data_IF_243370485313
#
_entry.id   IF_243370485313
#
_cell.length_a   1.000
_cell.length_b   1.000
_cell.length_c   1.000
_cell.angle_alpha   90.00
_cell.angle_beta   90.00
_cell.angle_gamma   90.00
#
_symmetry.space_group_name_H-M   'P 1'
#
loop_
_entity.id
_entity.type
_entity.pdbx_description
1 polymer ?
#
# COMPACT_ATOMS: atom_id res chain seq x y z
N UNK A 1 -0.66 25.33 -51.19
CA UNK A 1 -0.09 23.66 -51.31
C UNK A 1 -0.43 22.86 -51.75
N UNK A 2 0.27 21.81 -52.32
CA UNK A 2 -0.65 21.02 -52.89
C UNK A 2 -1.41 19.82 -52.15
N UNK A 3 -2.41 19.15 -52.32
CA UNK A 3 -3.06 18.42 -51.29
C UNK A 3 -2.24 16.97 -51.21
N UNK A 4 -1.13 16.85 -51.96
CA UNK A 4 0.08 16.08 -51.59
C UNK A 4 1.21 16.36 -50.19
N UNK A 5 1.42 17.72 -50.26
CA UNK A 5 2.25 18.40 -49.29
C UNK A 5 1.44 17.68 -47.79
N UNK A 6 0.09 18.62 -48.11
CA UNK A 6 -0.71 18.73 -46.58
C UNK A 6 -1.11 17.01 -46.07
N UNK A 7 -0.79 16.38 -47.15
CA UNK A 7 -1.75 14.85 -46.77
C UNK A 7 0.42 14.28 -45.64
N UNK A 8 1.11 14.37 -46.60
CA UNK A 8 2.55 14.27 -46.33
C UNK A 8 2.75 14.92 -44.79
N UNK A 9 2.14 16.11 -44.35
CA UNK A 9 1.88 16.89 -43.22
C UNK A 9 1.56 16.24 -41.90
N UNK A 10 0.32 15.88 -42.74
CA UNK A 10 -0.54 15.53 -41.94
C UNK A 10 -0.14 13.94 -41.44
N UNK A 11 0.23 13.17 -42.06
CA UNK A 11 0.72 11.90 -41.63
C UNK A 11 2.09 12.20 -40.78
N UNK A 12 3.17 13.49 -40.93
CA UNK A 12 4.05 13.23 -39.95
C UNK A 12 3.49 13.63 -38.55
N UNK A 13 2.40 14.62 -38.54
CA UNK A 13 2.38 14.93 -37.41
C UNK A 13 1.77 13.67 -36.83
N UNK A 14 0.56 12.93 -37.24
CA UNK A 14 0.11 11.24 -36.87
C UNK A 14 1.07 10.77 -36.02
N UNK A 15 2.24 10.17 -37.05
CA UNK A 15 3.86 9.78 -36.40
C UNK A 15 4.35 10.20 -35.18
N UNK A 16 4.43 11.67 -35.10
CA UNK A 16 5.05 12.16 -33.52
C UNK A 16 3.94 12.17 -32.62
N UNK A 17 2.66 12.20 -32.64
CA UNK A 17 1.64 11.95 -31.44
C UNK A 17 1.46 10.50 -30.96
N UNK A 18 1.87 9.52 -31.95
CA UNK A 18 2.29 7.78 -31.58
C UNK A 18 3.43 7.56 -30.35
N UNK A 19 4.48 8.47 -30.40
CA UNK A 19 5.66 8.19 -29.84
C UNK A 19 5.58 8.67 -28.30
N UNK A 20 4.69 9.29 -27.88
CA UNK A 20 4.24 9.83 -26.50
C UNK A 20 3.35 8.95 -25.82
N UNK A 21 2.51 8.09 -26.35
CA UNK A 21 1.45 7.50 -25.92
C UNK A 21 2.40 6.21 -24.99
N UNK A 22 3.43 5.81 -25.61
CA UNK A 22 3.79 4.82 -24.90
C UNK A 22 5.20 4.84 -23.98
N UNK A 23 5.32 5.90 -23.51
CA UNK A 23 6.35 6.72 -22.52
C UNK A 23 5.47 6.63 -21.13
N UNK A 24 4.31 5.75 -20.76
CA UNK A 24 3.63 5.95 -20.32
C UNK A 24 3.25 4.99 -19.46
N UNK A 25 3.76 4.18 -20.30
CA UNK A 25 4.07 2.43 -19.66
C UNK A 25 5.18 2.38 -18.73
N UNK A 26 5.41 2.95 -17.99
CA UNK A 26 6.50 3.20 -17.17
C UNK A 26 6.31 3.17 -15.82
N UNK A 27 4.68 3.00 -15.47
CA UNK A 27 4.17 3.51 -14.24
C UNK A 27 3.97 2.11 -13.02
N UNK A 28 4.23 1.12 -13.87
CA UNK A 28 3.58 -0.14 -13.31
C UNK A 28 4.65 -1.45 -13.46
N UNK A 29 5.73 -0.98 -13.62
CA UNK A 29 6.43 -2.87 -13.80
C UNK A 29 6.74 -3.00 -12.46
N UNK A 30 6.41 -4.27 -11.93
CA UNK A 30 6.31 -5.17 -10.78
C UNK A 30 7.73 -6.21 -11.63
N UNK A 31 8.40 -5.18 -11.69
CA UNK A 31 10.24 -5.65 -11.68
C UNK A 31 10.58 -6.08 -10.83
N UNK A 32 10.87 -7.48 -9.88
CA UNK A 32 11.15 -7.80 -8.75
C UNK A 32 13.10 -6.97 -9.19
N UNK A 33 12.78 -5.79 -8.28
CA UNK A 33 14.63 -5.43 -7.79
C UNK A 33 15.36 -6.43 -7.94
N UNK A 34 16.80 -6.70 -8.41
CA UNK A 34 17.40 -7.25 -8.29
C UNK A 34 17.92 -7.82 -6.77
N UNK A 35 17.64 -8.92 -6.02
CA UNK A 35 17.53 -9.12 -4.42
C UNK A 35 18.81 -8.50 -3.68
N UNK A 36 19.41 -7.33 -3.50
CA UNK A 36 20.36 -7.03 -3.47
C UNK A 36 20.11 -7.44 -2.06
N UNK A 37 21.25 -8.37 -1.39
CA UNK A 37 21.28 -8.38 0.05
C UNK A 37 21.25 -7.44 0.61
N UNK A 38 21.54 -6.54 0.38
CA UNK A 38 22.32 -5.38 0.61
C UNK A 38 20.94 -4.09 1.30
N UNK A 39 20.26 -4.21 0.00
CA UNK A 39 18.79 -3.46 0.14
C UNK A 39 17.82 -4.09 1.04
N UNK A 40 17.68 -5.59 0.91
CA UNK A 40 16.99 -6.02 1.94
C UNK A 40 17.25 -5.96 3.32
N UNK A 41 19.23 -6.01 3.63
CA UNK A 41 19.21 -5.74 5.20
C UNK A 41 18.80 -4.40 5.53
N UNK A 42 19.16 -3.19 4.36
CA UNK A 42 18.27 -1.95 4.58
C UNK A 42 17.23 -2.06 5.17
N UNK A 43 15.87 -2.43 4.40
CA UNK A 43 14.62 -2.47 4.56
C UNK A 43 14.30 -3.32 5.98
N UNK A 44 15.14 -4.71 6.08
CA UNK A 44 14.73 -4.36 7.51
C UNK A 44 15.58 -4.28 8.45
N UNK A 45 16.27 -3.12 8.45
CA UNK A 45 17.12 -2.51 9.31
C UNK A 45 15.78 -1.27 9.93
N UNK A 46 15.42 -0.41 8.47
CA UNK A 46 14.54 0.40 8.83
C UNK A 46 13.55 0.49 9.18
N UNK A 47 12.71 -1.41 9.13
CA UNK A 47 11.48 -1.91 9.70
C UNK A 47 12.00 -1.64 11.05
N UNK A 48 12.99 -2.52 11.58
CA UNK A 48 13.46 -2.66 13.09
C UNK A 48 13.31 -1.29 13.58
N UNK A 49 13.64 -0.62 13.26
CA UNK A 49 13.62 0.93 13.67
C UNK A 49 12.37 1.78 13.41
N UNK A 50 11.73 1.55 12.76
CA UNK A 50 10.14 2.21 12.69
C UNK A 50 9.54 1.62 13.87
N UNK A 51 9.64 -0.14 13.72
CA UNK A 51 8.68 -0.34 14.49
C UNK A 51 9.28 -0.48 16.28
N UNK A 52 10.67 0.02 16.30
CA UNK A 52 10.68 0.55 18.24
C UNK A 52 10.30 1.90 18.13
N UNK A 53 10.52 3.00 17.34
CA UNK A 53 9.93 4.19 16.88
C UNK A 53 8.14 4.39 17.51
N UNK A 54 7.70 3.43 16.94
CA UNK A 54 6.57 3.36 16.79
C UNK A 54 5.98 2.83 18.51
N UNK A 55 6.85 1.61 18.64
CA UNK A 55 6.53 1.17 20.24
C UNK A 55 6.60 2.61 20.98
N UNK A 56 7.74 3.16 21.21
CA UNK A 56 7.87 3.88 22.05
C UNK A 56 6.91 5.33 22.08
N UNK A 57 6.61 5.85 20.58
CA UNK A 57 5.40 6.66 20.50
C UNK A 57 4.38 6.43 21.18
N UNK A 58 3.91 4.88 20.99
CA UNK A 58 3.09 4.61 21.85
C UNK A 58 2.79 4.34 23.66
N UNK A 59 4.06 4.30 24.03
CA UNK A 59 4.43 4.34 25.74
C UNK A 59 4.39 5.52 25.44
N UNK A 60 4.75 6.42 24.91
CA UNK A 60 4.85 7.97 25.57
C UNK A 60 3.09 8.45 25.17
N UNK A 61 2.41 8.34 24.39
CA UNK A 61 1.35 8.41 24.16
C UNK A 61 0.29 7.65 25.61
N UNK A 62 0.40 6.42 25.83
CA UNK A 62 0.04 5.80 26.89
C UNK A 62 0.00 6.33 28.29
N UNK A 63 1.54 7.03 28.44
CA UNK A 63 2.03 7.81 29.85
C UNK A 63 1.45 9.02 29.66
N UNK A 64 1.06 9.74 28.78
CA UNK A 64 0.75 11.82 28.72
C UNK A 64 -0.89 10.92 29.34
N UNK A 65 -1.53 9.86 28.44
CA UNK A 65 -3.02 10.12 29.09
C UNK A 65 -3.26 9.61 30.61
N UNK A 66 -4.36 10.64 30.99
CA UNK A 66 -4.81 10.17 32.44
C UNK A 66 -5.74 8.68 32.59
N UNK A 67 -4.97 8.54 33.81
CA UNK A 67 -5.42 7.31 34.31
C UNK A 67 -6.97 6.68 34.11
N UNK A 68 -7.89 7.61 33.82
CA UNK A 68 -9.63 7.40 33.50
C UNK A 68 -9.53 6.68 31.88
N UNK A 69 -8.59 7.78 31.21
CA UNK A 69 -8.30 6.98 29.95
C UNK A 69 -7.64 5.88 29.76
N UNK A 70 -6.80 5.61 30.38
CA UNK A 70 -5.56 4.63 29.79
C UNK A 70 -6.43 3.41 30.39
N UNK A 71 -7.49 3.37 31.84
CA UNK A 71 -8.54 1.91 32.40
C UNK A 71 -9.67 2.15 30.88
N UNK A 72 -9.62 2.51 30.22
CA UNK A 72 -10.87 2.27 29.30
C UNK A 72 -10.35 2.39 27.76
N UNK A 73 -8.88 2.67 27.67
CA UNK A 73 -8.23 2.33 26.35
C UNK A 73 -7.79 0.80 26.79
N UNK A 74 -7.30 0.23 28.01
CA UNK A 74 -7.64 -1.57 28.60
C UNK A 74 -8.74 -1.96 28.33
N UNK A 75 -9.50 -1.48 28.65
CA UNK A 75 -11.37 -2.37 28.55
C UNK A 75 -11.73 -2.27 26.86
N UNK A 76 -11.56 -1.46 26.18
CA UNK A 76 -11.68 -1.56 24.78
C UNK A 76 -10.82 -2.30 23.88
N UNK A 77 -9.42 -2.21 24.37
CA UNK A 77 -8.20 -3.04 23.68
C UNK A 77 -8.67 -4.65 23.96
N UNK A 78 -8.95 -5.26 25.46
CA UNK A 78 -9.50 -6.09 25.61
C UNK A 78 -10.81 -6.91 25.19
N UNK A 79 -11.94 -5.84 24.96
CA UNK A 79 -13.60 -6.03 23.85
C UNK A 79 -12.85 -6.27 23.09
N UNK A 80 -11.99 -5.82 22.02
CA UNK A 80 -11.63 -5.92 21.05
C UNK A 80 -10.63 -7.42 20.41
N UNK A 81 -10.26 -7.73 22.13
CA UNK A 81 -9.32 -9.13 21.61
C UNK A 81 -10.20 -9.79 21.74
N UNK A 82 -11.29 -9.88 22.71
CA UNK A 82 -12.17 -10.82 22.63
C UNK A 82 -12.85 -11.52 21.52
N UNK A 83 -13.72 -10.46 20.73
CA UNK A 83 -14.15 -10.09 19.58
C UNK A 83 -13.45 -10.64 18.28
N UNK A 84 -11.58 -10.26 18.55
CA UNK A 84 -11.36 -11.55 17.28
C UNK A 84 -10.78 -12.73 17.94
N UNK A 85 -10.65 -12.91 18.94
CA UNK A 85 -10.62 -14.41 19.01
C UNK A 85 -11.86 -15.23 19.16
N UNK A 86 -13.03 -14.56 19.12
CA UNK A 86 -14.19 -14.96 19.00
C UNK A 86 -15.06 -14.68 17.74
N UNK A 87 -14.31 -14.90 16.73
CA UNK A 87 -14.63 -14.53 15.43
C UNK A 87 -15.45 -15.81 14.98
N UNK A 88 -16.83 -15.88 14.64
CA UNK A 88 -17.01 -17.04 13.91
C UNK A 88 -16.69 -16.88 12.36
N UNK A 89 -17.27 -18.10 11.74
CA UNK A 89 -16.91 -17.99 10.14
C UNK A 89 -17.69 -16.79 9.86
N UNK A 90 -17.16 -15.95 8.95
CA UNK A 90 -17.34 -15.30 7.94
C UNK A 90 -18.46 -15.57 7.07
N UNK A 91 -19.35 -14.34 6.99
CA UNK A 91 -21.03 -14.62 6.43
C UNK A 91 -20.89 -15.28 5.08
N UNK A 92 -19.47 -14.96 4.05
CA UNK A 92 -19.28 -15.81 2.77
C UNK A 92 -19.20 -17.32 3.20
N UNK A 93 -18.53 -17.81 4.27
CA UNK A 93 -18.43 -18.99 4.44
C UNK A 93 -19.79 -19.69 4.74
N UNK A 94 -20.31 -19.17 5.13
CA UNK A 94 -21.47 -19.68 5.65
C UNK A 94 -22.42 -20.18 4.66
N UNK A 95 -22.63 -18.80 3.52
CA UNK A 95 -23.56 -19.07 2.73
C UNK A 95 -23.14 -19.64 1.38
N UNK A 96 -21.69 -20.19 1.57
CA UNK A 96 -21.00 -21.24 0.26
C UNK A 96 -20.43 -22.38 0.92
N UNK A 97 -21.24 -22.61 2.46
CA UNK A 97 -20.39 -23.94 3.32
C UNK A 97 -21.17 -25.50 2.20
N UNK A 98 -20.50 -26.02 1.47
CA UNK A 98 -21.09 -27.47 0.95
C UNK A 98 -21.38 -28.27 1.84
N UNK A 99 -22.62 -28.94 1.50
CA UNK A 99 -23.57 -29.38 2.28
C UNK A 99 -22.65 -31.08 2.76
#
# INVERSE_FOLDING_TARGET
MGKKVFQALAIMIFLMISGTAFSQEGGGGGGEAPVNKHYEKQKKKREKEAAKADKEAKKRHEKIQDKKTRKRMKKNRKKAERARKNKGEPFFQRIFRKK
#
